data_IF_819417024275
#
_entry.id   IF_819417024275
#
_cell.length_a   1.000
_cell.length_b   1.000
_cell.length_c   1.000
_cell.angle_alpha   90.00
_cell.angle_beta   90.00
_cell.angle_gamma   90.00
#
_symmetry.space_group_name_H-M   'P 1'
#
loop_
_entity.id
_entity.type
_entity.pdbx_description
1 polymer ?
#
# COMPACT_ATOMS: atom_id res chain seq x y z
N UNK A 1 66.94 -11.10 -27.35
CA UNK A 1 65.75 -10.64 -28.62
C UNK A 1 64.16 -10.15 -28.03
N UNK A 2 64.14 -9.19 -28.12
CA UNK A 2 62.82 -8.69 -27.42
C UNK A 2 61.96 -9.12 -28.55
N UNK A 3 60.38 -9.53 -27.55
CA UNK A 3 59.12 -9.56 -28.17
C UNK A 3 58.03 -8.99 -26.97
N UNK A 4 57.72 -7.40 -27.49
CA UNK A 4 56.42 -7.11 -27.57
C UNK A 4 55.41 -7.94 -27.67
N UNK A 5 54.33 -7.70 -26.89
CA UNK A 5 52.83 -7.39 -27.20
C UNK A 5 52.12 -7.84 -26.05
N UNK A 6 51.16 -6.64 -25.15
CA UNK A 6 50.02 -6.45 -25.34
C UNK A 6 48.79 -6.52 -24.36
N UNK A 7 48.90 -5.86 -23.67
CA UNK A 7 47.70 -5.42 -22.64
C UNK A 7 46.53 -4.89 -23.07
N UNK A 8 46.05 -6.27 -22.73
CA UNK A 8 44.25 -6.02 -23.06
C UNK A 8 43.45 -5.75 -21.68
N UNK A 9 43.78 -4.31 -20.80
CA UNK A 9 42.59 -4.00 -20.03
C UNK A 9 40.97 -4.19 -20.40
N UNK A 10 40.71 -5.18 -20.26
CA UNK A 10 39.06 -5.29 -20.60
C UNK A 10 38.59 -3.82 -19.66
N UNK A 11 38.03 -3.18 -20.28
CA UNK A 11 37.45 -1.95 -19.55
C UNK A 11 35.65 -2.25 -20.02
N UNK A 12 35.26 -3.49 -18.79
CA UNK A 12 33.80 -3.17 -18.58
C UNK A 12 33.63 -2.09 -18.03
N UNK A 13 32.61 -0.84 -19.20
CA UNK A 13 31.96 -0.30 -19.52
C UNK A 13 30.51 -0.74 -18.96
N UNK A 14 30.71 -0.88 -17.25
CA UNK A 14 29.14 -0.99 -16.55
C UNK A 14 28.44 0.70 -16.54
N UNK A 15 27.80 0.12 -17.87
CA UNK A 15 26.55 1.34 -17.96
C UNK A 15 25.80 1.24 -16.27
N UNK A 16 26.08 1.76 -15.67
CA UNK A 16 25.10 2.17 -14.67
C UNK A 16 23.79 2.71 -15.36
N UNK A 17 22.74 1.91 -15.97
CA UNK A 17 21.47 2.45 -15.64
C UNK A 17 21.35 2.81 -14.37
N UNK A 18 21.74 4.19 -14.28
CA UNK A 18 20.57 5.23 -12.97
C UNK A 18 19.57 4.86 -13.61
N UNK A 19 18.24 4.18 -12.67
CA UNK A 19 17.12 4.59 -12.89
C UNK A 19 17.02 5.87 -12.53
N UNK A 20 16.95 6.79 -13.68
CA UNK A 20 16.72 8.36 -12.98
C UNK A 20 15.36 8.05 -12.33
N UNK A 21 15.18 8.59 -11.26
CA UNK A 21 14.04 9.05 -10.32
C UNK A 21 12.89 8.93 -11.40
N UNK A 22 12.19 8.12 -11.14
CA UNK A 22 11.06 8.16 -12.39
C UNK A 22 9.98 9.02 -11.48
N UNK A 23 10.30 10.58 -11.38
CA UNK A 23 9.72 11.65 -11.15
C UNK A 23 8.26 11.52 -11.71
N UNK A 24 7.46 11.29 -11.39
CA UNK A 24 6.16 11.45 -12.58
C UNK A 24 5.70 12.77 -11.85
N UNK A 25 5.75 13.81 -12.99
CA UNK A 25 5.97 15.29 -12.63
C UNK A 25 4.32 15.38 -11.77
N UNK A 26 4.19 15.93 -10.75
CA UNK A 26 2.94 16.26 -10.10
C UNK A 26 2.64 17.29 -10.92
N UNK A 27 1.68 17.49 -11.71
CA UNK A 27 0.39 18.13 -12.63
C UNK A 27 0.05 19.51 -11.06
N UNK A 28 0.54 20.86 -11.33
CA UNK A 28 -0.14 21.46 -10.28
C UNK A 28 -1.51 21.81 -10.12
N UNK A 29 -2.06 21.27 -8.90
CA UNK A 29 -3.86 21.49 -8.82
C UNK A 29 -4.10 22.80 -8.46
N UNK A 30 -5.33 23.09 -8.43
CA UNK A 30 -5.87 24.03 -7.55
C UNK A 30 -5.75 23.90 -6.00
N UNK A 31 -5.03 22.56 -5.94
CA UNK A 31 -4.99 22.42 -4.34
C UNK A 31 -3.43 22.62 -3.98
N UNK A 32 -2.85 23.52 -3.55
CA UNK A 32 -1.00 23.28 -3.01
C UNK A 32 -0.87 22.44 -1.98
N UNK A 33 -1.88 22.37 -0.98
CA UNK A 33 -1.82 21.38 0.09
C UNK A 33 -1.71 20.08 -0.75
N UNK A 34 -2.99 19.32 -1.25
CA UNK A 34 -2.64 18.05 -1.96
C UNK A 34 -1.61 17.91 -2.82
N UNK A 35 -1.12 18.64 -3.64
CA UNK A 35 0.21 18.68 -4.16
C UNK A 35 1.31 18.53 -3.47
N UNK A 36 1.25 19.09 -2.35
CA UNK A 36 2.67 18.54 -1.22
C UNK A 36 2.58 17.00 -0.65
N UNK A 37 1.47 16.71 -0.74
CA UNK A 37 0.96 15.47 -0.08
C UNK A 37 1.01 14.54 -1.01
N UNK A 38 0.81 14.57 -2.23
CA UNK A 38 1.48 13.43 -3.46
C UNK A 38 2.64 13.80 -3.90
N UNK A 39 3.31 14.82 -3.28
CA UNK A 39 4.88 15.25 -3.49
C UNK A 39 5.60 14.10 -2.12
N UNK A 40 5.13 14.43 -0.96
CA UNK A 40 5.60 13.21 0.45
C UNK A 40 5.42 12.02 -0.08
N UNK A 41 4.48 11.36 -0.55
CA UNK A 41 4.18 9.70 -0.91
C UNK A 41 5.15 9.45 -1.46
N UNK A 42 6.25 10.53 -2.55
CA UNK A 42 7.50 9.81 -3.12
C UNK A 42 8.36 9.03 -2.15
N UNK A 43 8.38 9.65 -1.19
CA UNK A 43 9.23 9.68 -0.01
C UNK A 43 8.92 8.59 0.94
N UNK A 44 8.44 8.68 1.07
CA UNK A 44 7.45 7.22 2.03
C UNK A 44 7.97 5.84 1.98
N UNK A 45 8.85 5.20 0.89
CA UNK A 45 9.59 4.16 0.62
C UNK A 45 10.60 3.99 1.19
N UNK A 46 11.44 5.32 1.45
CA UNK A 46 12.27 5.68 2.45
C UNK A 46 12.49 5.96 3.97
N UNK A 47 10.70 5.38 4.49
CA UNK A 47 10.62 6.28 5.96
C UNK A 47 11.07 5.36 6.64
N UNK A 48 12.01 6.97 7.51
CA UNK A 48 13.21 6.37 8.68
C UNK A 48 12.74 6.06 9.90
N UNK A 49 11.13 6.42 10.18
CA UNK A 49 10.74 5.78 11.76
C UNK A 49 11.16 7.05 12.38
N UNK A 50 11.77 7.87 12.18
CA UNK A 50 11.72 9.22 13.01
C UNK A 50 10.81 9.89 13.51
N UNK A 51 10.80 10.47 15.01
CA UNK A 51 9.44 11.10 15.51
C UNK A 51 9.01 11.64 14.67
N UNK A 52 9.85 13.24 13.68
CA UNK A 52 9.91 13.89 12.74
C UNK A 52 8.94 13.45 11.85
N UNK A 53 9.38 12.19 10.59
CA UNK A 53 8.93 11.10 9.90
C UNK A 53 7.64 11.33 10.50
N UNK A 54 7.09 10.46 11.55
CA UNK A 54 5.78 10.02 12.19
C UNK A 54 5.14 11.17 12.10
N UNK A 55 5.48 12.17 12.90
CA UNK A 55 4.30 13.62 13.08
C UNK A 55 4.29 13.90 11.30
N UNK A 56 5.11 14.16 10.51
CA UNK A 56 5.06 14.29 8.84
C UNK A 56 4.24 14.12 8.12
N UNK A 57 3.84 12.19 8.74
CA UNK A 57 2.96 11.38 8.20
C UNK A 57 1.46 11.50 8.39
N UNK A 58 1.57 11.92 9.72
CA UNK A 58 0.74 11.98 10.73
C UNK A 58 -0.71 13.39 9.96
N UNK A 59 0.18 14.45 10.22
CA UNK A 59 -0.36 15.74 9.35
C UNK A 59 -0.76 15.49 8.23
N UNK A 60 -0.25 14.91 7.07
CA UNK A 60 -0.50 14.83 5.78
C UNK A 60 -1.55 13.73 5.70
N UNK A 61 -2.03 12.92 6.59
CA UNK A 61 -3.53 11.84 6.51
C UNK A 61 -4.23 13.11 7.13
N UNK A 62 -4.20 13.83 8.20
CA UNK A 62 -5.45 14.69 8.64
C UNK A 62 -5.69 15.92 7.72
N UNK A 63 -4.87 16.32 6.71
CA UNK A 63 -5.12 17.07 5.59
C UNK A 63 -5.52 16.43 4.16
N UNK A 64 -5.59 15.38 4.11
CA UNK A 64 -6.11 14.23 2.73
C UNK A 64 -8.07 13.86 3.52
N UNK A 65 -8.07 13.61 4.81
CA UNK A 65 -8.79 13.53 5.90
C UNK A 65 -9.83 14.68 5.94
N UNK A 66 -9.60 15.99 6.03
CA UNK A 66 -10.24 17.66 5.79
C UNK A 66 -10.59 17.87 4.22
N UNK A 67 -9.56 17.35 3.67
CA UNK A 67 -10.51 17.54 1.94
C UNK A 67 -11.32 16.20 1.93
N UNK A 68 -11.51 15.36 2.58
CA UNK A 68 -12.57 14.60 2.33
C UNK A 68 -12.04 13.73 0.19
N UNK A 69 -12.89 12.44 0.29
CA UNK A 69 -12.95 11.38 -0.78
C UNK A 69 -13.32 11.81 -2.18
N UNK A 70 -13.88 12.79 -2.14
CA UNK A 70 -14.44 13.39 -3.20
C UNK A 70 -13.86 14.45 -3.78
N UNK A 71 -12.48 15.08 -3.01
CA UNK A 71 -11.93 15.83 -3.37
C UNK A 71 -10.61 15.52 -3.87
N UNK A 72 -10.22 14.34 -3.22
CA UNK A 72 -8.86 14.03 -3.52
C UNK A 72 -8.90 12.66 -4.74
N UNK A 73 -10.45 12.47 -4.92
CA UNK A 73 -10.42 11.77 -6.68
C UNK A 73 -10.71 12.68 -7.73
N UNK A 74 -10.29 14.22 -7.56
CA UNK A 74 -10.39 15.07 -8.48
C UNK A 74 -8.90 15.31 -8.75
N UNK A 75 -8.24 15.31 -7.97
CA UNK A 75 -6.67 15.42 -7.91
C UNK A 75 -5.84 15.20 -8.75
N UNK A 76 -4.95 15.44 -9.88
CA UNK A 76 -4.53 14.66 -11.10
C UNK A 76 -3.68 13.20 -10.72
N UNK A 77 -3.27 14.07 -9.51
CA UNK A 77 -2.37 12.39 -8.70
C UNK A 77 -2.76 11.91 -7.33
N UNK A 78 -4.11 11.80 -7.52
CA UNK A 78 -4.99 10.58 -6.58
C UNK A 78 -4.18 9.50 -6.35
N UNK A 79 -3.54 8.72 -6.55
CA UNK A 79 -3.23 7.36 -6.85
C UNK A 79 -1.86 8.10 -5.31
N UNK A 80 -1.40 8.74 -5.99
CA UNK A 80 -0.31 9.32 -5.09
C UNK A 80 -0.73 9.79 -3.98
N UNK A 81 -2.13 10.30 -3.11
CA UNK A 81 -2.84 10.16 -2.13
C UNK A 81 -3.01 9.41 -1.45
N UNK A 82 -3.37 8.10 -2.59
CA UNK A 82 -3.65 6.37 -1.97
C UNK A 82 -2.39 5.63 -1.35
N UNK A 83 -1.40 6.41 -1.88
CA UNK A 83 0.11 6.03 -1.27
C UNK A 83 0.15 6.47 0.33
N UNK A 84 -0.24 8.02 0.66
CA UNK A 84 0.01 8.05 1.89
C UNK A 84 -1.06 7.55 3.23
N UNK A 85 -2.29 7.08 2.42
CA UNK A 85 -2.92 6.07 3.24
C UNK A 85 -2.39 5.20 4.06
N UNK A 86 -1.77 4.64 2.29
CA UNK A 86 -1.40 2.86 2.51
C UNK A 86 0.03 2.91 3.80
N UNK A 87 0.85 3.82 3.67
CA UNK A 87 2.25 3.70 4.16
C UNK A 87 1.48 4.55 5.47
N UNK A 88 0.55 5.28 5.76
CA UNK A 88 -0.25 5.12 7.29
C UNK A 88 -0.74 4.44 7.75
N UNK A 89 -1.37 3.44 7.41
CA UNK A 89 -2.01 2.00 7.72
C UNK A 89 -0.66 1.24 7.62
N UNK A 90 0.44 0.74 6.88
CA UNK A 90 1.56 0.30 7.64
C UNK A 90 2.42 1.06 8.29
N UNK A 91 3.25 2.24 8.35
CA UNK A 91 3.58 2.48 9.47
C UNK A 91 2.66 2.75 10.71
N UNK A 92 1.69 3.54 10.95
CA UNK A 92 0.96 3.68 12.76
C UNK A 92 0.03 2.51 13.04
N UNK A 93 0.24 1.37 12.60
CA UNK A 93 -0.11 0.61 13.53
C UNK A 93 0.23 -0.03 14.83
N UNK A 94 1.16 0.92 15.68
CA UNK A 94 1.74 1.18 17.02
C UNK A 94 1.09 2.07 17.20
N UNK A 95 0.75 3.13 17.02
CA UNK A 95 -0.03 4.57 17.12
C UNK A 95 -1.68 4.32 16.95
N UNK A 96 -2.00 3.48 15.93
CA UNK A 96 -3.55 3.71 15.88
C UNK A 96 -3.86 2.23 16.35
N UNK A 97 -5.00 2.17 16.75
CA UNK A 97 -6.19 1.14 17.06
C UNK A 97 -6.31 0.59 15.48
N UNK A 98 -6.69 -0.73 15.76
CA UNK A 98 -6.59 -1.72 14.35
C UNK A 98 -7.83 -1.33 13.88
N UNK A 99 -8.97 -0.32 13.51
CA UNK A 99 -10.08 -0.18 13.39
C UNK A 99 -9.31 1.21 12.27
N UNK A 100 -8.61 1.98 12.44
CA UNK A 100 -8.51 3.15 11.80
C UNK A 100 -7.18 2.67 11.13
N UNK A 101 -6.63 1.65 11.40
CA UNK A 101 -5.54 0.92 10.15
C UNK A 101 -6.51 0.25 9.11
N UNK A 102 -7.61 -0.41 9.59
CA UNK A 102 -8.72 -0.89 8.58
C UNK A 102 -9.07 0.43 7.21
N UNK A 103 -9.50 1.33 8.24
CA UNK A 103 -10.08 2.14 7.68
C UNK A 103 -9.22 2.80 6.35
N UNK A 104 -7.44 3.33 6.81
CA UNK A 104 -6.34 3.67 5.89
C UNK A 104 -6.49 3.22 4.65
N UNK A 105 -6.32 1.99 5.18
CA UNK A 105 -6.06 0.44 4.10
C UNK A 105 -7.31 0.82 3.59
N UNK A 106 -8.97 1.41 3.78
CA UNK A 106 -10.10 1.11 2.56
C UNK A 106 -9.87 2.24 2.22
N UNK A 107 -9.53 3.68 2.42
CA UNK A 107 -9.07 4.84 2.07
C UNK A 107 -7.90 4.77 0.90
N UNK A 108 -6.83 3.96 1.24
CA UNK A 108 -5.59 3.55 0.21
C UNK A 108 -6.34 2.66 -1.13
N UNK A 109 -7.47 1.82 -0.82
CA UNK A 109 -7.70 1.32 -1.84
C UNK A 109 -9.76 2.03 -2.76
N UNK A 110 -10.02 3.00 -2.32
CA UNK A 110 -10.81 3.92 -3.29
C UNK A 110 -9.58 5.16 -4.02
N UNK A 111 -8.62 5.21 -3.61
CA UNK A 111 -8.01 5.65 -4.36
C UNK A 111 -7.24 5.43 -5.06
N UNK A 112 -6.28 4.28 -5.47
CA UNK A 112 -5.69 3.05 -6.15
C UNK A 112 -5.88 1.10 -5.83
N UNK A 113 -6.24 0.85 -6.82
CA UNK A 113 -6.18 -0.72 -7.16
C UNK A 113 -4.88 -0.60 -6.43
N UNK A 114 -4.07 -1.54 -5.60
CA UNK A 114 -3.37 -1.76 -4.60
C UNK A 114 -3.46 -3.56 -4.31
N UNK A 115 -2.28 -4.44 -4.54
CA UNK A 115 -2.51 -5.81 -3.82
C UNK A 115 -2.18 -5.95 -2.64
N UNK A 116 -0.99 -5.22 -1.60
CA UNK A 116 -0.75 -5.11 -0.75
C UNK A 116 -1.86 -4.59 0.40
N UNK A 117 -2.42 -3.61 0.07
CA UNK A 117 -3.49 -3.24 1.06
C UNK A 117 -4.83 -4.23 1.28
N UNK A 118 -4.96 -4.48 0.06
CA UNK A 118 -6.36 -6.27 0.20
C UNK A 118 -5.79 -7.31 1.03
N UNK A 119 -4.15 -7.52 0.48
CA UNK A 119 -3.56 -8.43 1.41
C UNK A 119 -3.83 -8.20 3.58
N UNK A 120 -3.24 -7.02 3.48
CA UNK A 120 -3.85 -6.95 4.87
C UNK A 120 -4.55 -6.64 5.07
N UNK A 121 -6.11 -6.14 4.69
CA UNK A 121 -7.05 -6.20 4.86
C UNK A 121 -7.94 -7.66 5.45
N UNK A 122 -7.44 -8.31 4.04
CA UNK A 122 -7.91 -9.84 4.26
C UNK A 122 -6.94 -10.95 5.42
N UNK A 123 -6.12 -10.26 5.54
CA UNK A 123 -5.20 -11.10 7.03
C UNK A 123 -5.60 -10.15 8.56
N UNK A 124 -5.84 -8.86 8.15
CA UNK A 124 -6.63 -8.43 9.94
C UNK A 124 -8.27 -8.83 9.65
N UNK A 125 -9.28 -9.21 8.87
CA UNK A 125 -10.61 -9.55 9.08
C UNK A 125 -10.21 -11.34 9.06
N UNK A 126 -9.71 -11.66 8.70
CA UNK A 126 -9.60 -13.40 9.23
C UNK A 126 -9.05 -13.49 10.50
N UNK A 127 -8.27 -12.46 11.47
CA UNK A 127 -8.24 -12.51 12.65
C UNK A 127 -9.10 -12.48 13.33
N UNK A 128 -10.02 -11.35 12.67
CA UNK A 128 -11.51 -10.82 13.60
C UNK A 128 -12.38 -12.27 13.01
N UNK A 129 -12.12 -12.68 12.19
CA UNK A 129 -13.17 -13.91 12.03
C UNK A 129 -12.98 -14.93 13.01
N UNK A 130 -11.99 -15.49 13.03
CA UNK A 130 -11.38 -16.16 14.08
C UNK A 130 -12.04 -16.07 15.35
N UNK A 131 -11.64 -14.74 15.84
CA UNK A 131 -12.42 -14.13 17.41
C UNK A 131 -14.22 -14.10 17.13
N UNK A 132 -14.37 -14.42 16.35
CA UNK A 132 -15.73 -14.25 16.14
C UNK A 132 -16.31 -15.80 16.07
N UNK A 133 -15.64 -16.33 15.80
CA UNK A 133 -16.32 -18.17 15.64
C UNK A 133 -15.56 -18.66 17.14
N UNK A 134 -14.54 -18.18 17.70
CA UNK A 134 -14.12 -18.37 19.03
C UNK A 134 -15.56 -18.27 19.94
N UNK A 135 -16.14 -16.39 20.12
CA UNK A 135 -16.91 -16.17 20.50
C UNK A 135 -18.68 -16.92 20.93
N UNK A 136 -18.68 -17.39 19.64
CA UNK A 136 -20.07 -18.08 18.62
C UNK A 136 -20.77 -16.74 18.36
N UNK A 137 -20.24 -15.40 17.51
CA UNK A 137 -20.82 -14.66 17.82
C UNK A 137 -21.10 -14.62 15.92
N UNK A 138 -22.15 -14.81 15.36
CA UNK A 138 -22.57 -15.66 14.15
C UNK A 138 -22.95 -14.45 13.04
N UNK A 139 -23.08 -13.72 13.64
CA UNK A 139 -23.39 -12.33 12.53
C UNK A 139 -21.67 -11.58 12.16
N UNK A 140 -20.83 -11.64 13.20
CA UNK A 140 -19.63 -11.32 13.14
C UNK A 140 -18.71 -11.92 12.50
N UNK A 141 -19.05 -13.33 12.90
CA UNK A 141 -18.48 -14.63 11.86
C UNK A 141 -19.21 -14.52 10.03
N UNK A 142 -20.08 -14.10 9.78
CA UNK A 142 -20.32 -13.82 8.34
C UNK A 142 -20.13 -12.56 7.97
N UNK A 143 -19.74 -11.64 8.48
CA UNK A 143 -19.47 -10.22 7.97
C UNK A 143 -17.83 -9.98 7.87
N UNK A 144 -17.37 -10.95 8.50
CA UNK A 144 -15.75 -11.05 8.61
C UNK A 144 -15.36 -12.32 7.53
N UNK A 145 -15.88 -13.05 7.65
CA UNK A 145 -15.85 -14.02 6.14
C UNK A 145 -16.16 -13.46 5.11
N UNK A 146 -17.21 -12.67 4.61
CA UNK A 146 -17.39 -11.96 3.40
C UNK A 146 -16.03 -10.85 3.24
N UNK A 147 -16.17 -10.31 3.69
CA UNK A 147 -14.71 -9.57 3.97
C UNK A 147 -13.12 -10.36 3.19
N UNK A 148 -13.06 -11.47 4.58
CA UNK A 148 -11.55 -11.96 3.94
C UNK A 148 -12.10 -12.67 2.36
N UNK A 149 -13.30 -13.45 2.18
CA UNK A 149 -13.22 -13.43 0.83
C UNK A 149 -12.92 -12.43 -0.33
N UNK A 150 -13.89 -11.24 -0.21
CA UNK A 150 -13.81 -10.19 -1.27
C UNK A 150 -12.12 -9.77 -1.25
N UNK A 151 -11.09 -9.12 0.20
CA UNK A 151 -10.32 -8.79 -0.45
C UNK A 151 -9.37 -9.84 -0.64
N UNK A 152 -8.92 -11.05 -0.12
CA UNK A 152 -8.04 -11.85 -0.31
C UNK A 152 -8.26 -12.22 -2.23
N UNK A 153 -9.28 -11.97 -3.06
CA UNK A 153 -9.98 -12.51 -4.19
C UNK A 153 -9.39 -11.41 -4.46
N UNK A 154 -9.79 -10.25 -4.85
CA UNK A 154 -9.21 -8.91 -5.50
C UNK A 154 -7.49 -9.07 -4.78
N UNK A 155 -6.35 -8.78 -3.97
CA UNK A 155 -5.23 -9.75 -3.88
C UNK A 155 -4.67 -10.26 -4.49
N UNK A 156 -5.12 -11.69 -4.89
CA UNK A 156 -4.76 -12.92 -6.12
C UNK A 156 -5.13 -12.36 -7.26
N UNK A 157 -6.22 -11.72 -7.99
CA UNK A 157 -6.78 -10.90 -8.89
C UNK A 157 -5.61 -9.87 -9.45
N UNK A 158 -5.62 -8.51 -8.31
CA UNK A 158 -4.69 -7.87 -8.50
C UNK A 158 -2.98 -7.95 -8.66
N UNK A 159 -2.62 -9.26 -8.08
CA UNK A 159 -0.97 -9.62 -7.93
C UNK A 159 -0.79 -10.96 -8.86
N UNK A 160 -1.37 -11.03 -9.52
CA UNK A 160 -1.04 -12.61 -10.29
C UNK A 160 -0.64 -13.69 -9.56
N UNK A 161 -0.94 -13.77 -8.05
CA UNK A 161 -0.38 -14.69 -7.18
C UNK A 161 -1.43 -16.40 -7.05
N UNK A 162 -0.98 -17.05 -8.19
CA UNK A 162 -1.98 -18.60 -8.23
C UNK A 162 -1.43 -19.43 -7.32
N UNK A 163 -0.60 -19.02 -5.56
CA UNK A 163 -0.43 -19.86 -5.24
C UNK A 163 -1.55 -20.34 -4.32
N UNK A 164 -1.43 -22.29 -4.38
CA UNK A 164 -1.69 -22.95 -3.77
C UNK A 164 -3.18 -22.65 -2.42
N UNK A 165 -2.20 -22.49 -1.62
CA UNK A 165 -2.22 -21.86 -0.41
C UNK A 165 -3.17 -20.98 -0.08
N UNK A 166 -3.77 -20.01 -0.99
CA UNK A 166 -4.58 -18.79 -1.58
C UNK A 166 -5.87 -19.30 -1.69
N UNK A 167 -5.50 -19.86 -2.39
CA UNK A 167 -6.93 -20.80 -3.39
C UNK A 167 -7.41 -21.48 -2.49
N UNK A 168 -7.06 -22.20 -1.85
CA UNK A 168 -7.80 -23.31 -0.46
C UNK A 168 -8.23 -22.33 0.65
N UNK A 169 -7.72 -21.07 1.43
CA UNK A 169 -8.14 -20.06 1.88
C UNK A 169 -9.46 -19.28 0.87
N UNK A 170 -9.56 -19.17 -0.12
CA UNK A 170 -10.59 -17.99 -1.02
C UNK A 170 -11.53 -19.48 -1.30
N UNK A 171 -11.34 -20.59 -1.31
CA UNK A 171 -12.35 -21.70 -1.36
C UNK A 171 -13.10 -22.24 0.10
N UNK A 172 -12.32 -21.73 1.15
CA UNK A 172 -13.10 -22.04 2.54
C UNK A 172 -14.30 -20.98 2.63
N UNK A 173 -13.51 -19.77 2.56
CA UNK A 173 -14.43 -18.68 2.25
C UNK A 173 -15.45 -17.75 1.48
N UNK A 174 -15.08 -19.14 0.61
CA UNK A 174 -16.36 -18.72 -0.78
C UNK A 174 -18.00 -19.13 -0.25
N UNK A 175 -18.20 -19.77 0.93
CA UNK A 175 -19.43 -19.88 0.94
C UNK A 175 -19.69 -18.92 2.26
N UNK A 176 -19.11 -17.72 2.47
CA UNK A 176 -19.93 -16.72 3.06
C UNK A 176 -20.12 -15.37 2.03
N UNK A 177 -19.76 -15.86 0.65
CA UNK A 177 -19.95 -14.31 -0.44
C UNK A 177 -21.03 -14.01 -0.28
#
# INVERSE_FOLDING_TARGET
MKKTIIFLLFICNIIAFSQENFTVPITPSKDQELDKAAGYSTTLSKFDGSMNAYIRLKAYINILDSKGMAALKQHPSYPKLGDVYMYGAIYLTKEFKEDKIIELYKKALELRADPNSNYQLASIYKRKFDAAVKKNDSEKEQEYGKNVYEYLNKYIVLSGNNSKKYQEILEYFSAYK
#
